data_IF_664219246590
#
_entry.id   IF_664219246590
#
_cell.length_a   1.000
_cell.length_b   1.000
_cell.length_c   1.000
_cell.angle_alpha   90.00
_cell.angle_beta   90.00
_cell.angle_gamma   90.00
#
_symmetry.space_group_name_H-M   'P 1'
#
loop_
_entity.id
_entity.type
_entity.pdbx_description
1 polymer ?
#
# COMPACT_ATOMS: atom_id res chain seq x y z
N UNK A 1 14.29 -23.87 -32.46
CA UNK A 1 13.43 -23.72 -32.36
C UNK A 1 12.09 -24.58 -31.41
N UNK A 2 12.68 -24.48 -29.82
CA UNK A 2 11.34 -24.69 -29.35
C UNK A 2 10.21 -24.32 -28.97
N UNK A 3 9.12 -24.77 -29.25
CA UNK A 3 7.68 -24.56 -28.77
C UNK A 3 7.21 -24.71 -27.29
N UNK A 4 7.10 -23.71 -27.28
CA UNK A 4 5.86 -23.95 -25.46
C UNK A 4 4.58 -23.74 -25.76
N UNK A 5 3.94 -24.96 -25.51
CA UNK A 5 2.82 -24.99 -25.21
C UNK A 5 1.65 -24.28 -24.27
N UNK A 6 1.03 -24.06 -23.42
CA UNK A 6 0.26 -23.70 -22.15
C UNK A 6 -1.18 -24.51 -22.29
N UNK A 7 -1.54 -24.92 -21.39
CA UNK A 7 -2.48 -25.90 -21.19
C UNK A 7 -3.27 -25.53 -19.90
N UNK A 8 -4.14 -24.44 -20.30
CA UNK A 8 -4.88 -23.84 -18.84
C UNK A 8 -6.26 -24.28 -18.68
N UNK A 9 -6.55 -25.18 -17.60
CA UNK A 9 -7.66 -25.93 -17.17
C UNK A 9 -8.00 -25.49 -15.73
N UNK A 10 -9.37 -24.96 -15.94
CA UNK A 10 -10.80 -24.74 -14.72
C UNK A 10 -10.68 -26.18 -14.17
N UNK A 11 -10.29 -26.32 -12.94
CA UNK A 11 -10.85 -27.15 -12.25
C UNK A 11 -11.95 -26.66 -11.25
N UNK A 12 -13.22 -27.34 -11.30
CA UNK A 12 -14.11 -26.80 -10.05
C UNK A 12 -14.09 -28.42 -9.27
N UNK A 13 -13.88 -27.86 -7.92
CA UNK A 13 -13.79 -29.09 -6.62
C UNK A 13 -14.36 -28.39 -5.52
N UNK A 14 -15.45 -28.46 -5.12
CA UNK A 14 -16.50 -28.24 -4.02
C UNK A 14 -16.83 -26.78 -4.18
N UNK A 15 -16.73 -25.68 -3.39
CA UNK A 15 -17.27 -24.62 -3.30
C UNK A 15 -16.05 -23.54 -3.73
N UNK A 16 -14.60 -24.26 -4.23
CA UNK A 16 -13.40 -23.35 -4.61
C UNK A 16 -13.17 -23.76 -5.82
N UNK A 17 -13.11 -22.64 -6.76
CA UNK A 17 -12.12 -22.65 -8.35
C UNK A 17 -10.68 -22.42 -8.00
N UNK A 18 -9.99 -23.77 -8.83
CA UNK A 18 -8.74 -23.71 -9.41
C UNK A 18 -8.31 -23.31 -10.66
N UNK A 19 -6.98 -22.61 -10.79
CA UNK A 19 -6.59 -22.39 -11.97
C UNK A 19 -5.69 -23.28 -12.12
N UNK A 20 -5.16 -24.25 -12.56
CA UNK A 20 -4.18 -25.28 -13.06
C UNK A 20 -3.33 -24.93 -14.31
N UNK A 21 -2.57 -24.50 -14.21
CA UNK A 21 -1.02 -23.97 -15.57
C UNK A 21 0.06 -25.10 -15.56
N UNK A 22 -0.07 -25.76 -16.59
CA UNK A 22 0.45 -26.84 -17.15
C UNK A 22 1.39 -26.26 -17.68
N UNK A 23 3.22 -26.21 -17.38
CA UNK A 23 3.89 -26.11 -18.47
C UNK A 23 4.98 -27.61 -19.76
N UNK A 24 4.52 -27.30 -20.93
CA UNK A 24 4.88 -28.23 -21.72
C UNK A 24 6.04 -27.78 -22.52
N UNK A 25 7.00 -28.53 -22.59
CA UNK A 25 8.27 -28.62 -23.31
C UNK A 25 8.35 -29.69 -24.03
N UNK A 26 8.43 -29.18 -25.62
CA UNK A 26 8.42 -30.61 -26.42
C UNK A 26 10.05 -30.55 -26.61
N UNK A 27 10.28 -31.80 -26.26
CA UNK A 27 11.78 -32.49 -26.53
C UNK A 27 12.06 -32.73 -27.87
N UNK A 28 13.87 -32.80 -28.85
CA UNK A 28 14.17 -32.73 -29.47
C UNK A 28 13.66 -34.16 -30.58
N UNK A 29 13.50 -35.03 -29.97
CA UNK A 29 12.53 -35.94 -30.48
C UNK A 29 11.07 -36.31 -30.60
N UNK A 30 10.64 -35.18 -30.22
CA UNK A 30 9.17 -34.87 -30.70
C UNK A 30 8.00 -35.54 -29.54
N UNK A 31 8.42 -35.46 -28.63
CA UNK A 31 7.74 -35.78 -27.49
C UNK A 31 7.72 -34.58 -26.53
N UNK A 32 6.17 -34.01 -25.76
CA UNK A 32 5.86 -33.45 -24.92
C UNK A 32 5.95 -33.91 -23.49
N UNK A 33 6.97 -33.02 -22.69
CA UNK A 33 6.87 -33.43 -21.55
C UNK A 33 6.42 -31.93 -20.54
N UNK A 34 5.77 -32.67 -19.12
CA UNK A 34 5.69 -31.45 -18.54
C UNK A 34 6.23 -31.37 -17.65
N UNK A 35 7.18 -29.78 -17.86
CA UNK A 35 8.17 -29.36 -16.92
C UNK A 35 7.70 -28.87 -15.83
N UNK A 36 6.48 -28.50 -15.31
CA UNK A 36 5.83 -28.00 -13.71
C UNK A 36 4.36 -27.89 -13.73
N UNK A 37 3.65 -27.87 -12.58
CA UNK A 37 2.83 -27.94 -11.89
C UNK A 37 2.53 -26.56 -11.37
N UNK A 38 1.24 -25.78 -11.27
CA UNK A 38 1.82 -24.75 -10.43
C UNK A 38 -0.20 -25.01 -10.27
N UNK A 39 -0.31 -24.92 -8.80
CA UNK A 39 -1.85 -25.43 -8.95
C UNK A 39 -2.47 -23.94 -7.33
N UNK A 40 -3.03 -23.13 -7.85
CA UNK A 40 -3.29 -21.52 -7.78
C UNK A 40 -4.86 -21.74 -6.88
N UNK A 41 -5.16 -21.72 -5.62
CA UNK A 41 -6.51 -21.31 -4.79
C UNK A 41 -6.89 -20.14 -5.74
N UNK A 42 -8.25 -19.79 -6.29
CA UNK A 42 -9.03 -18.58 -6.52
C UNK A 42 -9.68 -18.76 -5.71
N UNK A 43 -10.22 -17.96 -4.87
CA UNK A 43 -10.65 -17.06 -3.62
C UNK A 43 -11.64 -15.82 -4.86
N UNK A 44 -12.89 -15.97 -4.36
CA UNK A 44 -14.01 -15.44 -5.28
C UNK A 44 -13.67 -13.38 -4.98
N UNK A 45 -12.43 -12.70 -5.13
CA UNK A 45 -12.19 -11.51 -5.37
C UNK A 45 -11.87 -11.20 -7.00
N UNK A 46 -12.62 -10.55 -7.07
CA UNK A 46 -12.65 -9.47 -8.57
C UNK A 46 -11.32 -9.15 -8.85
N UNK A 47 -9.98 -10.07 -8.83
CA UNK A 47 -8.70 -9.07 -8.78
C UNK A 47 -8.20 -9.01 -10.52
N UNK A 48 -8.30 -7.25 -10.24
CA UNK A 48 -8.00 -6.49 -11.18
C UNK A 48 -6.43 -7.02 -12.10
N UNK A 49 -5.72 -7.61 -10.91
CA UNK A 49 -4.59 -8.48 -11.05
C UNK A 49 -4.05 -9.15 -11.97
N UNK A 50 -4.92 -10.45 -11.93
CA UNK A 50 -4.58 -11.03 -12.73
C UNK A 50 -5.09 -11.07 -14.18
N UNK A 51 -6.06 -10.17 -14.02
CA UNK A 51 -6.53 -9.09 -16.15
C UNK A 51 -5.51 -8.39 -16.29
N UNK A 52 -4.76 -7.90 -15.46
CA UNK A 52 -3.62 -7.34 -16.04
C UNK A 52 -2.66 -8.45 -16.72
N UNK A 53 -2.26 -9.39 -15.89
CA UNK A 53 -1.37 -10.07 -16.30
C UNK A 53 -1.60 -11.11 -17.44
N UNK A 54 -3.18 -11.58 -17.88
CA UNK A 54 -3.06 -11.91 -19.03
C UNK A 54 -3.68 -11.18 -20.12
N UNK A 55 -3.56 -9.72 -19.99
CA UNK A 55 -4.16 -8.69 -20.60
C UNK A 55 -2.07 -8.58 -21.58
N UNK A 56 -1.21 -8.59 -20.72
CA UNK A 56 0.41 -8.50 -21.19
C UNK A 56 1.55 -9.69 -21.23
N UNK A 57 1.00 -10.39 -22.41
CA UNK A 57 1.84 -11.19 -23.03
C UNK A 57 3.56 -11.18 -22.79
N UNK A 58 3.89 -10.06 -23.04
CA UNK A 58 5.07 -9.53 -22.62
C UNK A 58 5.72 -9.75 -21.53
N UNK A 59 4.83 -9.50 -20.36
CA UNK A 59 5.33 -9.81 -18.90
C UNK A 59 5.40 -11.04 -18.75
N UNK A 60 4.68 -11.78 -19.07
CA UNK A 60 4.60 -13.75 -18.90
C UNK A 60 5.60 -13.87 -19.69
N UNK A 61 5.98 -13.34 -20.84
CA UNK A 61 7.42 -13.93 -21.92
C UNK A 61 8.87 -13.41 -20.63
N UNK A 62 8.68 -12.22 -20.49
CA UNK A 62 9.91 -11.76 -19.66
C UNK A 62 10.33 -12.38 -18.47
N UNK A 63 8.92 -12.77 -17.42
CA UNK A 63 9.10 -13.70 -16.55
C UNK A 63 9.71 -15.19 -16.54
N UNK A 64 9.37 -15.53 -17.70
CA UNK A 64 9.92 -17.03 -17.90
C UNK A 64 11.32 -16.88 -18.62
N UNK A 65 11.71 -16.11 -19.26
CA UNK A 65 13.35 -15.91 -20.21
C UNK A 65 14.23 -15.08 -19.71
N UNK A 66 13.36 -14.08 -18.93
CA UNK A 66 14.51 -12.74 -18.26
C UNK A 66 14.92 -13.18 -16.73
N UNK A 67 15.94 -13.95 -16.65
CA UNK A 67 16.76 -14.75 -15.07
C UNK A 67 15.80 -13.66 -14.19
N UNK A 68 15.39 -14.46 -12.86
CA UNK A 68 14.87 -14.99 -12.10
C UNK A 68 15.35 -13.15 -10.57
N UNK A 69 15.83 -12.57 -10.98
CA UNK A 69 16.33 -11.25 -10.14
C UNK A 69 15.46 -9.88 -10.30
N UNK A 70 15.18 -10.06 -11.63
CA UNK A 70 13.93 -8.74 -12.23
C UNK A 70 12.83 -8.91 -11.55
N UNK A 71 12.06 -10.40 -11.93
CA UNK A 71 10.39 -10.91 -11.40
C UNK A 71 10.30 -9.99 -10.31
N UNK A 72 11.44 -11.23 -9.40
CA UNK A 72 11.43 -10.97 -7.73
C UNK A 72 11.03 -9.46 -7.71
N UNK A 73 12.16 -8.68 -7.87
CA UNK A 73 12.38 -7.43 -7.80
C UNK A 73 11.05 -6.75 -7.79
N UNK A 74 10.47 -7.23 -9.13
CA UNK A 74 9.03 -5.87 -9.34
C UNK A 74 7.98 -6.54 -8.52
N UNK A 75 7.61 -7.96 -8.56
CA UNK A 75 7.29 -8.90 -7.50
C UNK A 75 6.88 -8.64 -6.26
N UNK A 76 8.33 -8.12 -5.42
CA UNK A 76 8.36 -7.40 -4.36
C UNK A 76 8.11 -6.09 -4.04
N UNK A 77 7.98 -5.54 -4.96
CA UNK A 77 7.34 -4.10 -5.43
C UNK A 77 6.24 -4.05 -5.07
N UNK A 78 5.20 -4.99 -6.16
CA UNK A 78 3.50 -5.42 -5.86
C UNK A 78 3.02 -5.09 -4.55
N UNK A 79 3.80 -6.04 -4.05
CA UNK A 79 3.10 -6.30 -2.73
C UNK A 79 3.95 -5.14 -1.50
N UNK A 80 4.64 -4.48 -1.86
CA UNK A 80 5.14 -3.28 -1.15
C UNK A 80 3.75 -2.22 -0.40
N UNK A 81 3.20 -2.04 -1.90
CA UNK A 81 1.67 -1.36 -1.43
C UNK A 81 0.51 -1.77 -1.56
N UNK A 82 -0.15 -2.02 -0.22
CA UNK A 82 -1.97 -2.64 -0.23
C UNK A 82 -2.94 -1.32 -0.19
N UNK A 83 -3.96 -1.86 -0.27
CA UNK A 83 -5.07 -0.75 0.32
C UNK A 83 -6.28 -1.51 0.90
N UNK A 84 -6.68 -1.25 1.94
CA UNK A 84 -7.41 -2.32 2.56
C UNK A 84 -8.59 -1.43 3.46
N UNK A 85 -9.79 -2.10 3.71
CA UNK A 85 -10.79 -1.44 4.25
C UNK A 85 -10.59 -2.00 5.96
N UNK A 86 -10.94 -0.90 7.09
CA UNK A 86 -10.71 -1.09 8.14
C UNK A 86 -10.31 -0.33 9.09
N UNK A 87 -10.34 -0.79 10.38
CA UNK A 87 -10.12 0.07 11.28
C UNK A 87 -8.10 0.45 11.93
N UNK A 88 -7.46 1.38 11.53
CA UNK A 88 -6.28 1.36 11.59
C UNK A 88 -5.97 1.41 13.20
N UNK A 89 -6.54 1.60 13.98
CA UNK A 89 -6.07 1.14 15.57
C UNK A 89 -6.17 -0.38 15.48
N UNK A 90 -6.68 -1.10 14.66
CA UNK A 90 -6.48 -2.65 14.99
C UNK A 90 -5.05 -3.74 14.39
N UNK A 91 -4.42 -2.70 13.97
CA UNK A 91 -3.63 -3.41 12.52
C UNK A 91 -2.06 -3.75 13.50
N UNK A 92 -2.26 -5.41 13.58
CA UNK A 92 -1.47 -6.08 14.05
C UNK A 92 0.30 -6.76 13.36
N UNK A 93 0.04 -5.79 11.90
CA UNK A 93 1.18 -6.18 11.13
C UNK A 93 1.84 -5.05 10.29
N UNK A 94 1.64 -3.73 11.20
CA UNK A 94 2.46 -2.79 11.06
C UNK A 94 3.28 -2.56 12.30
N UNK A 95 4.68 -1.70 11.97
CA UNK A 95 5.54 -1.24 12.90
C UNK A 95 4.87 0.40 13.78
N UNK A 96 4.63 1.04 12.59
CA UNK A 96 4.08 2.25 12.66
C UNK A 96 2.73 2.60 12.14
N UNK A 97 1.60 3.19 13.10
CA UNK A 97 0.47 4.05 12.01
C UNK A 97 0.76 5.35 11.75
N UNK A 98 0.02 5.79 11.12
CA UNK A 98 0.17 7.55 10.91
C UNK A 98 -0.90 7.95 11.54
N UNK A 99 -0.72 9.23 12.29
CA UNK A 99 -2.07 10.06 12.97
C UNK A 99 -2.39 11.11 12.11
N UNK A 100 -3.75 11.48 11.12
CA UNK A 100 -3.65 12.30 10.77
C UNK A 100 -4.50 13.67 11.55
N UNK A 101 -3.34 14.11 12.46
CA UNK A 101 -3.36 14.97 13.66
C UNK A 101 -3.62 16.88 13.10
N UNK A 102 -4.45 17.20 14.13
CA UNK A 102 -4.16 19.21 14.05
C UNK A 102 -2.91 19.37 14.59
N UNK A 103 -2.72 20.77 14.29
CA UNK A 103 -1.68 21.49 14.73
C UNK A 103 -1.12 21.63 16.29
N UNK A 104 -2.07 21.08 16.95
CA UNK A 104 -1.68 20.93 18.35
C UNK A 104 -1.39 19.98 19.17
N UNK A 105 -1.46 18.60 18.39
CA UNK A 105 -1.14 17.40 18.66
C UNK A 105 -2.34 16.66 20.07
N UNK A 106 -3.83 17.47 19.96
CA UNK A 106 -3.91 17.01 21.56
C UNK A 106 -5.18 16.23 21.56
N UNK A 107 -5.25 15.10 20.16
CA UNK A 107 -6.59 14.69 19.75
C UNK A 107 -7.37 15.33 19.70
N UNK A 108 -8.39 15.17 18.87
CA UNK A 108 -9.80 15.44 17.83
C UNK A 108 -10.79 14.40 17.11
N UNK A 109 -11.62 14.81 16.51
CA UNK A 109 -12.17 13.81 15.97
C UNK A 109 -11.78 13.00 15.07
N UNK A 110 -12.78 12.15 14.47
CA UNK A 110 -12.60 11.04 13.18
C UNK A 110 -10.63 10.39 13.71
N UNK A 111 -10.36 9.85 12.93
CA UNK A 111 -8.76 8.93 12.92
C UNK A 111 -8.14 9.66 14.30
N UNK A 112 -8.02 10.70 14.52
CA UNK A 112 -7.42 11.12 15.60
C UNK A 112 -7.36 10.80 16.40
N UNK A 113 -8.93 11.08 17.31
CA UNK A 113 -9.97 10.83 17.90
C UNK A 113 -9.96 9.40 18.56
N UNK A 114 -10.21 8.32 17.28
CA UNK A 114 -9.84 6.90 17.56
C UNK A 114 -8.05 6.40 17.97
N UNK A 115 -7.23 7.10 17.73
CA UNK A 115 -6.33 6.65 17.42
C UNK A 115 -5.71 6.88 19.36
N UNK A 116 -6.28 8.70 19.14
CA UNK A 116 -5.82 8.81 21.62
C UNK A 116 -6.95 7.82 22.63
N UNK A 117 -8.02 7.53 21.74
CA UNK A 117 -8.57 6.69 22.34
C UNK A 117 -8.45 5.28 22.92
N UNK A 118 -7.47 4.61 21.51
CA UNK A 118 -7.14 3.32 21.50
C UNK A 118 -5.39 3.54 22.63
N UNK A 119 -4.83 4.33 22.28
CA UNK A 119 -3.32 4.13 22.38
C UNK A 119 -3.70 4.32 24.03
N UNK A 120 -4.50 5.37 24.74
CA UNK A 120 -4.52 5.87 26.45
C UNK A 120 -3.88 7.31 26.34
N UNK A 121 -4.27 7.66 27.92
CA UNK A 121 -4.29 8.85 28.08
C UNK A 121 -2.60 8.92 28.11
N UNK A 122 -1.30 8.23 27.87
CA UNK A 122 -0.16 8.24 27.69
C UNK A 122 0.33 8.84 26.33
N UNK A 123 -0.37 8.31 25.58
CA UNK A 123 -0.03 9.23 24.30
C UNK A 123 -0.24 11.01 24.01
N UNK A 124 -1.24 11.25 24.82
CA UNK A 124 -1.32 12.80 25.29
C UNK A 124 -0.86 13.02 25.78
N UNK A 125 -0.71 12.76 26.90
CA UNK A 125 0.74 12.88 27.39
C UNK A 125 2.42 13.32 26.46
N UNK A 126 2.62 12.21 26.31
CA UNK A 126 3.89 12.47 25.00
C UNK A 126 3.51 13.61 24.39
N UNK A 127 2.42 13.25 23.18
CA UNK A 127 2.15 14.66 22.34
C UNK A 127 2.47 15.95 23.11
N UNK A 128 2.22 15.80 23.95
CA UNK A 128 2.10 17.62 24.99
C UNK A 128 3.42 18.11 24.82
N UNK A 129 4.86 17.13 24.88
CA UNK A 129 6.02 17.39 24.98
C UNK A 129 6.56 17.97 23.65
N UNK A 130 5.98 17.46 22.45
CA UNK A 130 5.89 18.13 20.97
C UNK A 130 5.68 19.63 20.89
N UNK A 131 5.11 20.07 21.36
CA UNK A 131 4.95 21.14 21.72
C UNK A 131 4.35 22.00 20.20
N UNK A 132 3.09 20.61 19.61
CA UNK A 132 2.40 21.04 18.22
C UNK A 132 3.28 21.00 16.88
N UNK A 133 2.67 20.88 16.25
CA UNK A 133 2.87 20.45 14.51
C UNK A 133 2.61 21.33 13.74
N UNK A 134 3.56 21.57 12.63
CA UNK A 134 3.28 22.51 11.46
C UNK A 134 2.75 21.48 10.23
N UNK A 135 1.79 22.32 9.86
CA UNK A 135 1.01 21.68 8.21
C UNK A 135 1.98 21.21 7.45
N UNK A 136 2.37 20.15 7.11
CA UNK A 136 3.16 19.47 5.91
C UNK A 136 4.46 18.63 7.16
N UNK A 137 4.32 18.97 8.31
CA UNK A 137 5.14 18.31 8.92
C UNK A 137 4.85 16.67 9.84
N UNK A 138 5.83 16.55 10.19
CA UNK A 138 5.48 14.57 11.18
C UNK A 138 6.08 14.69 12.24
N UNK A 139 5.77 14.41 13.53
CA UNK A 139 5.79 13.76 14.62
C UNK A 139 6.00 12.51 15.43
N UNK A 140 7.01 11.77 16.11
CA UNK A 140 6.60 10.70 15.97
C UNK A 140 6.41 10.53 17.61
N UNK A 141 5.78 9.91 18.10
CA UNK A 141 5.63 8.63 19.51
C UNK A 141 5.36 7.64 19.65
N UNK A 142 5.79 6.93 21.05
CA UNK A 142 5.56 5.29 21.18
C UNK A 142 3.52 5.26 20.92
N UNK A 143 3.07 4.17 21.02
CA UNK A 143 2.28 4.04 20.74
C UNK A 143 1.04 3.50 21.94
N UNK A 144 1.90 3.04 22.48
CA UNK A 144 1.61 2.63 24.09
C UNK A 144 0.16 1.08 23.77
N UNK A 145 -0.74 1.89 24.14
CA UNK A 145 -1.72 0.63 24.36
C UNK A 145 -2.20 -0.26 22.83
N UNK A 146 -1.79 1.10 21.97
CA UNK A 146 -2.03 0.09 20.18
C UNK A 146 -1.30 -0.80 19.79
N UNK A 147 -1.71 -2.14 19.10
CA UNK A 147 -1.29 -3.20 18.37
C UNK A 147 0.28 -2.63 17.77
N UNK A 148 0.83 -1.79 17.45
CA UNK A 148 1.94 -1.12 16.87
C UNK A 148 2.64 -0.48 17.73
N UNK A 149 4.54 -0.57 17.41
CA UNK A 149 5.03 0.13 18.11
C UNK A 149 5.26 1.63 18.06
N UNK A 150 4.84 2.06 16.99
CA UNK A 150 5.01 3.96 17.01
C UNK A 150 3.58 4.60 16.39
N UNK A 151 3.16 5.91 16.67
CA UNK A 151 2.48 6.90 15.98
C UNK A 151 3.10 7.90 15.33
N UNK A 152 3.11 8.32 14.56
CA UNK A 152 3.61 9.44 13.22
C UNK A 152 2.69 10.18 13.23
N UNK A 153 2.32 11.21 13.96
CA UNK A 153 1.79 12.37 14.00
C UNK A 153 2.04 13.57 12.52
N UNK A 154 1.29 13.67 11.78
CA UNK A 154 1.42 14.84 10.69
C UNK A 154 0.16 15.36 10.53
N UNK A 155 0.16 17.07 10.04
CA UNK A 155 -0.68 17.41 9.95
C UNK A 155 -1.11 17.76 8.14
N UNK A 156 -2.41 17.25 8.30
CA UNK A 156 -2.70 17.50 6.54
C UNK A 156 -3.42 18.98 6.43
N UNK A 157 -3.17 19.89 5.55
CA UNK A 157 -3.75 21.08 5.21
C UNK A 157 -5.32 20.96 4.97
N UNK A 158 -5.84 21.95 5.44
CA UNK A 158 -7.58 22.46 4.80
C UNK A 158 -7.38 22.45 3.61
N UNK A 159 -8.37 22.26 2.91
CA UNK A 159 -8.67 22.27 1.01
C UNK A 159 -9.44 23.59 1.00
N UNK A 160 -8.58 24.77 0.67
CA UNK A 160 -8.86 25.99 0.36
C UNK A 160 -9.35 26.57 -1.28
N UNK A 161 -9.57 25.65 -2.08
CA UNK A 161 -9.78 25.67 -3.52
C UNK A 161 -8.49 25.49 -4.29
N UNK A 162 -7.31 24.93 -3.45
CA UNK A 162 -5.90 24.46 -4.52
C UNK A 162 -4.70 25.57 -4.39
N UNK A 163 -5.11 26.87 -3.69
CA UNK A 163 -4.49 28.17 -3.71
C UNK A 163 -3.50 28.38 -2.62
N UNK A 164 -3.20 27.45 -1.74
CA UNK A 164 -2.57 27.69 -0.39
C UNK A 164 -1.26 26.63 -0.71
N UNK A 165 -0.86 26.10 -1.66
CA UNK A 165 0.08 25.10 -1.65
C UNK A 165 -0.18 23.90 -1.07
N UNK A 166 -2.17 23.40 -1.02
CA UNK A 166 -2.00 22.56 -0.32
C UNK A 166 -2.10 21.15 -1.34
N UNK A 167 -1.66 21.01 -2.26
CA UNK A 167 -1.03 19.61 -2.63
C UNK A 167 0.45 19.39 -2.28
N UNK A 168 1.26 20.18 -1.65
CA UNK A 168 2.76 20.42 -1.54
C UNK A 168 2.62 20.21 -0.40
N UNK A 169 1.92 20.59 0.98
CA UNK A 169 1.70 20.34 2.39
C UNK A 169 1.28 18.54 2.01
N UNK A 170 0.65 18.65 1.01
CA UNK A 170 0.06 17.58 1.43
C UNK A 170 0.64 16.10 1.15
N UNK A 171 2.02 16.53 -0.14
CA UNK A 171 2.72 15.87 -0.41
C UNK A 171 3.70 15.60 0.86
N UNK A 172 4.07 17.07 1.60
CA UNK A 172 4.80 16.93 2.85
C UNK A 172 4.71 15.50 3.79
N UNK A 173 3.15 15.84 3.88
CA UNK A 173 2.69 14.69 5.26
C UNK A 173 3.03 13.55 4.72
N UNK A 174 3.10 12.74 3.81
CA UNK A 174 3.53 11.70 3.61
C UNK A 174 4.76 11.21 3.47
N UNK A 175 5.95 12.52 2.61
CA UNK A 175 7.07 12.08 2.56
C UNK A 175 7.93 12.66 4.07
N UNK A 176 7.38 13.07 5.02
CA UNK A 176 7.80 13.68 6.38
C UNK A 176 8.07 12.57 7.00
N UNK A 177 6.23 11.87 6.71
CA UNK A 177 6.07 10.33 7.42
C UNK A 177 7.16 8.96 7.52
N UNK A 178 7.12 9.20 5.81
CA UNK A 178 7.76 7.81 4.82
C UNK A 178 9.59 8.07 5.62
N UNK A 179 9.93 9.70 5.79
CA UNK A 179 11.28 9.71 6.29
C UNK A 179 11.83 9.43 7.54
N UNK A 180 10.82 9.83 8.86
CA UNK A 180 10.87 9.47 10.13
C UNK A 180 10.52 8.30 10.50
N UNK A 181 9.70 7.36 9.94
CA UNK A 181 9.82 5.66 9.97
C UNK A 181 10.95 5.30 9.65
N UNK A 182 11.47 5.49 8.29
CA UNK A 182 13.07 5.16 7.64
C UNK A 182 14.34 5.70 8.96
N UNK A 183 13.93 6.86 9.53
CA UNK A 183 14.94 7.36 10.03
C UNK A 183 15.29 6.33 11.55
N UNK A 184 13.81 6.19 12.10
CA UNK A 184 13.36 5.40 13.25
C UNK A 184 13.86 3.70 12.93
N UNK A 185 13.88 3.20 11.59
CA UNK A 185 13.82 1.81 11.12
C UNK A 185 12.81 1.27 10.90
N UNK A 186 11.63 2.14 11.03
CA UNK A 186 10.49 1.17 10.89
C UNK A 186 10.48 0.63 9.28
N UNK A 187 9.86 -0.71 8.86
CA UNK A 187 10.12 -1.35 7.73
C UNK A 187 8.29 -1.68 7.78
N UNK A 188 7.57 -1.59 8.30
CA UNK A 188 6.34 -1.44 7.95
C UNK A 188 5.61 -0.33 8.58
N UNK A 189 4.65 0.37 7.83
CA UNK A 189 3.84 1.33 7.75
C UNK A 189 2.44 1.67 7.42
N UNK A 190 1.57 1.78 8.24
CA UNK A 190 -0.36 1.99 7.75
C UNK A 190 -0.23 3.71 7.76
N UNK A 191 -1.02 4.27 7.11
CA UNK A 191 -1.65 5.74 6.49
C UNK A 191 -3.32 5.29 6.73
N UNK A 192 -4.00 6.50 6.70
CA UNK A 192 -5.02 6.84 6.93
C UNK A 192 -5.02 7.71 5.57
N UNK A 193 -6.53 8.09 4.87
CA UNK A 193 -6.55 9.42 4.17
C UNK A 193 -6.49 10.64 4.87
N UNK A 194 -5.37 11.26 4.67
CA UNK A 194 -5.03 12.43 5.01
C UNK A 194 -5.99 13.51 4.62
N UNK A 195 -6.56 14.52 5.42
CA UNK A 195 -7.12 16.22 5.00
C UNK A 195 -8.58 15.50 4.09
N UNK A 196 -9.18 14.12 4.01
CA UNK A 196 -10.42 14.30 2.84
C UNK A 196 -11.14 14.34 4.02
N UNK A 197 -11.47 14.15 5.24
CA UNK A 197 -12.56 14.09 6.38
C UNK A 197 -12.99 15.81 6.43
N UNK A 198 -12.64 16.23 7.46
CA UNK A 198 -13.56 17.51 7.78
C UNK A 198 -12.59 18.72 6.93
N UNK A 199 -11.34 18.36 6.89
CA UNK A 199 -10.62 19.15 6.01
C UNK A 199 -11.25 19.07 4.56
N UNK A 200 -12.14 18.58 4.25
CA UNK A 200 -12.23 18.73 2.70
C UNK A 200 -11.58 18.81 1.85
N UNK A 201 -10.60 18.21 1.55
CA UNK A 201 -9.44 17.65 0.25
C UNK A 201 -10.35 16.69 -0.66
N UNK A 202 -10.26 17.20 -1.49
CA UNK A 202 -10.90 16.17 -2.91
C UNK A 202 -9.95 15.16 -3.00
N UNK A 203 -11.25 13.61 -2.79
CA UNK A 203 -10.55 12.60 -2.31
C UNK A 203 -9.34 11.70 -4.00
N UNK A 204 -9.86 11.86 -4.28
CA UNK A 204 -9.01 11.74 -5.95
C UNK A 204 -7.95 12.07 -6.25
N UNK A 205 -7.83 14.14 -5.99
CA UNK A 205 -6.67 13.93 -5.97
C UNK A 205 -5.52 13.97 -4.91
N UNK A 206 -6.00 13.71 -2.88
CA UNK A 206 -5.72 13.10 -2.53
C UNK A 206 -4.71 11.93 -2.49
N UNK A 207 -5.69 11.00 -3.12
CA UNK A 207 -5.31 9.61 -3.41
C UNK A 207 -3.84 10.10 -4.13
N UNK A 208 -3.83 10.57 -5.44
CA UNK A 208 -3.32 11.01 -6.49
C UNK A 208 -1.46 11.43 -5.46
N UNK A 209 -1.93 12.33 -5.23
CA UNK A 209 -0.69 13.09 -4.34
C UNK A 209 -0.61 11.83 -3.30
N UNK A 210 -1.17 10.83 -2.34
CA UNK A 210 -0.33 10.14 -1.52
C UNK A 210 0.45 8.87 -2.31
N UNK A 211 -0.16 8.55 -3.40
CA UNK A 211 0.57 7.19 -3.85
C UNK A 211 1.52 7.60 -4.63
N UNK A 212 1.08 8.86 -5.58
CA UNK A 212 3.19 9.06 -6.06
C UNK A 212 4.22 9.70 -5.02
N UNK A 213 4.23 10.52 -3.83
CA UNK A 213 4.75 10.58 -3.23
C UNK A 213 5.17 9.55 -2.27
N UNK A 214 4.73 8.67 -2.08
CA UNK A 214 4.95 6.86 -0.92
C UNK A 214 6.00 6.24 -2.40
N UNK A 215 5.28 6.39 -3.69
CA UNK A 215 6.42 5.41 -4.52
C UNK A 215 7.31 6.04 -4.92
N UNK A 216 7.72 7.39 -4.86
CA UNK A 216 8.73 8.16 -5.21
C UNK A 216 10.02 7.79 -3.96
N UNK A 217 9.12 7.94 -3.28
CA UNK A 217 10.50 7.57 -1.80
C UNK A 217 10.48 6.47 -1.93
N UNK A 218 9.86 5.33 -1.92
CA UNK A 218 10.01 3.99 -2.09
C UNK A 218 11.00 3.91 -3.06
N UNK A 219 10.96 3.97 -4.19
CA UNK A 219 12.11 3.94 -5.15
C UNK A 219 13.47 4.84 -4.75
N UNK A 220 13.39 6.48 -3.92
CA UNK A 220 14.56 6.59 -3.83
C UNK A 220 15.24 5.82 -2.43
N UNK A 221 14.91 5.24 -1.81
CA UNK A 221 15.18 4.70 -0.66
C UNK A 221 14.66 2.73 -0.68
N UNK A 222 15.42 2.33 -1.69
CA UNK A 222 14.71 0.58 -1.85
C UNK A 222 15.46 -0.15 -0.83
N UNK A 223 14.37 -1.07 -0.64
CA UNK A 223 14.90 -1.95 0.56
C UNK A 223 14.62 -1.39 2.12
N UNK A 224 14.16 -0.32 2.43
CA UNK A 224 13.97 0.40 3.41
C UNK A 224 12.49 -0.40 4.04
N UNK A 225 11.74 -0.61 3.48
CA UNK A 225 10.24 -0.69 3.80
C UNK A 225 9.86 -2.17 3.53
N UNK A 226 8.99 -2.96 3.89
CA UNK A 226 8.93 -4.46 3.29
C UNK A 226 6.67 -4.13 3.41
N UNK A 227 6.41 -3.27 4.04
CA UNK A 227 5.10 -2.61 3.91
C UNK A 227 4.84 -1.57 4.08
N UNK A 228 3.97 -0.91 3.28
CA UNK A 228 2.86 0.24 3.24
C UNK A 228 1.63 -0.32 2.95
N UNK A 229 0.72 0.56 3.64
CA UNK A 229 -0.53 0.52 2.99
C UNK A 229 -1.62 1.68 3.74
N UNK A 230 -2.75 1.52 2.75
CA UNK A 230 -3.71 2.74 3.03
C UNK A 230 -4.74 1.98 3.94
N UNK A 231 -5.21 2.10 5.14
CA UNK A 231 -6.17 1.91 5.40
C UNK A 231 -7.53 3.15 5.69
N UNK A 232 -8.59 2.09 4.69
CA UNK A 232 -9.39 3.04 4.38
C UNK A 232 -11.10 2.96 5.14
N UNK A 233 -11.11 3.62 5.77
CA UNK A 233 -12.70 3.86 6.41
C UNK A 233 -14.18 3.13 5.60
N UNK A 234 -14.22 3.89 4.35
CA UNK A 234 -15.64 3.75 3.87
C UNK A 234 -15.10 2.98 2.11
N UNK A 235 -15.25 2.06 0.76
CA UNK A 235 -15.73 1.18 0.21
C UNK A 235 -15.45 2.20 -1.05
N UNK A 236 -16.06 3.72 -0.99
CA UNK A 236 -15.19 4.45 -2.11
C UNK A 236 -13.92 5.17 -2.46
N UNK A 237 -13.74 5.43 -0.72
CA UNK A 237 -12.24 5.94 -0.76
C UNK A 237 -11.30 4.70 -0.91
N UNK A 238 -11.68 3.57 -0.75
CA UNK A 238 -10.83 1.95 -0.44
C UNK A 238 -10.39 2.07 -2.50
N UNK A 239 -12.12 2.16 -3.20
CA UNK A 239 -11.66 1.88 -4.57
C UNK A 239 -10.63 3.47 -5.36
N UNK A 240 -11.38 4.10 -4.82
CA UNK A 240 -10.08 5.60 -5.34
C UNK A 240 -8.64 5.19 -5.16
N UNK A 241 -7.91 5.01 -3.72
CA UNK A 241 -6.77 4.68 -4.04
C UNK A 241 -6.29 3.14 -4.89
N UNK A 242 -7.48 2.33 -4.47
CA UNK A 242 -6.57 1.23 -5.36
C UNK A 242 -6.71 1.40 -6.64
N UNK A 243 -7.47 1.89 -7.22
CA UNK A 243 -7.23 2.68 -8.82
C UNK A 243 -5.50 3.44 -9.22
N UNK A 244 -5.83 4.39 -7.99
CA UNK A 244 -4.50 5.47 -8.21
C UNK A 244 -3.38 4.41 -7.91
N UNK A 245 -3.23 3.01 -6.62
CA UNK A 245 -2.23 2.34 -6.92
C UNK A 245 -2.22 1.41 -7.68
N UNK A 246 -2.94 1.00 -8.92
CA UNK A 246 -3.09 0.03 -9.87
C UNK A 246 -2.34 0.83 -10.73
N UNK A 247 -2.84 2.35 -11.35
CA UNK A 247 -2.34 3.07 -12.05
C UNK A 247 -0.90 2.77 -11.91
N UNK A 248 -0.36 3.36 -10.65
CA UNK A 248 1.09 3.69 -10.33
C UNK A 248 1.81 2.14 -10.86
N UNK A 249 1.12 0.96 -10.63
CA UNK A 249 2.11 -0.36 -11.68
C UNK A 249 2.13 -0.31 -12.78
N UNK A 250 0.80 -0.25 -13.36
CA UNK A 250 0.43 -0.14 -14.66
C UNK A 250 1.93 0.34 -15.66
N UNK A 251 1.85 2.11 -15.07
CA UNK A 251 2.34 2.98 -15.83
C UNK A 251 4.20 2.17 -15.96
N UNK A 252 4.80 1.42 -15.06
CA UNK A 252 6.06 1.07 -14.67
C UNK A 252 5.90 -0.42 -15.48
N UNK A 253 5.13 -0.52 -16.23
CA UNK A 253 5.78 -1.88 -17.25
C UNK A 253 5.77 -1.54 -18.51
#
# INVERSE_FOLDING_TARGET
MVYMWWIVEWTVVGFGRFLVVHFYNRNTYGGWKCCGRSDMLYNNYRNSFWKAVFQNRKIVSDAIWGGGNIINRQVRKMYLIKTIKGDITKLTEVQAIVNAANNYLLGGGGVDGAIHRAAGPELLTECRKLHGCETGEAKITKAYNLPCDYVIHTVGPIWNGGRNREDELLSNCYFNSMKLARDNGIRSIAFPYISTGVYSFPVELAAKIAVRTVARFLQENPGQFDLVEWVLFDSHTESVYEAEVTLYYNIRI
#
